data_IF_403352836949
#
_entry.id   IF_403352836949
#
_cell.length_a   1.000
_cell.length_b   1.000
_cell.length_c   1.000
_cell.angle_alpha   90.00
_cell.angle_beta   90.00
_cell.angle_gamma   90.00
#
_symmetry.space_group_name_H-M   'P 1'
#
loop_
_entity.id
_entity.type
_entity.pdbx_description
1 polymer ?
#
# COMPACT_ATOMS: atom_id res chain seq x y z
N UNK A 1 11.07 15.25 39.86
CA UNK A 1 12.16 15.61 39.39
C UNK A 1 13.32 14.30 39.19
N UNK A 2 14.09 14.86 38.19
CA UNK A 2 14.93 13.83 37.50
C UNK A 2 16.15 14.01 38.76
N UNK A 3 17.13 12.62 38.46
CA UNK A 3 18.15 12.51 39.27
C UNK A 3 19.62 12.86 38.26
N UNK A 4 19.26 12.68 36.91
CA UNK A 4 20.12 13.43 36.21
C UNK A 4 19.96 14.26 34.84
N UNK A 5 20.96 15.02 34.69
CA UNK A 5 20.15 15.99 33.04
C UNK A 5 19.57 14.76 32.25
N UNK A 6 20.49 13.62 31.31
CA UNK A 6 20.08 12.64 30.88
C UNK A 6 18.79 12.08 31.48
N UNK A 7 18.43 12.23 32.52
CA UNK A 7 16.93 11.29 32.49
C UNK A 7 15.53 12.34 32.08
N UNK A 8 16.08 13.66 32.72
CA UNK A 8 15.12 14.27 32.24
C UNK A 8 15.23 14.43 30.66
N UNK A 9 16.02 14.82 30.14
CA UNK A 9 16.14 14.77 28.50
C UNK A 9 15.29 13.36 28.03
N UNK A 10 16.08 11.90 28.47
CA UNK A 10 15.21 11.06 28.23
C UNK A 10 13.78 10.73 28.27
N UNK A 11 13.23 11.37 29.68
CA UNK A 11 11.95 11.53 29.75
C UNK A 11 11.12 12.30 28.48
N UNK A 12 11.96 13.54 28.53
CA UNK A 12 11.09 14.75 27.57
C UNK A 12 11.10 13.88 25.87
N UNK A 13 11.92 13.20 25.73
CA UNK A 13 12.26 12.73 24.14
C UNK A 13 11.16 11.48 24.31
N UNK A 14 11.15 10.65 25.23
CA UNK A 14 9.96 10.15 25.20
C UNK A 14 8.46 10.39 24.91
N UNK A 15 8.12 11.28 25.87
CA UNK A 15 7.09 12.20 25.96
C UNK A 15 6.63 12.81 23.97
N UNK A 16 7.65 13.52 23.51
CA UNK A 16 7.95 13.68 22.60
C UNK A 16 7.15 12.45 21.04
N UNK A 17 7.93 11.74 21.23
CA UNK A 17 7.90 10.78 20.41
C UNK A 17 6.61 9.67 21.02
N UNK A 18 5.99 9.60 21.89
CA UNK A 18 4.68 9.38 21.98
C UNK A 18 3.75 10.36 21.54
N UNK A 19 3.83 11.74 21.64
CA UNK A 19 3.17 12.64 21.19
C UNK A 19 2.75 12.74 19.39
N UNK A 20 4.01 12.25 19.02
CA UNK A 20 4.34 11.73 17.30
C UNK A 20 3.73 10.85 17.44
N UNK A 21 4.11 9.56 17.47
CA UNK A 21 3.38 8.28 17.42
C UNK A 21 1.87 8.11 17.22
N UNK A 22 1.30 9.56 18.09
CA UNK A 22 -0.37 9.56 18.40
C UNK A 22 -0.68 10.18 16.82
N UNK A 23 0.07 11.29 16.68
CA UNK A 23 -0.16 11.54 15.36
C UNK A 23 -0.30 10.45 14.09
N UNK A 24 0.85 9.92 14.11
CA UNK A 24 0.89 8.57 13.31
C UNK A 24 -0.51 7.00 13.03
N UNK A 25 -0.36 7.72 14.36
CA UNK A 25 -2.40 6.47 14.77
C UNK A 25 -3.40 7.44 14.23
N UNK A 26 -3.17 8.81 13.76
CA UNK A 26 -4.72 9.51 13.22
C UNK A 26 -4.38 9.06 11.83
N UNK A 27 -3.25 8.98 11.21
CA UNK A 27 -3.27 8.75 9.61
C UNK A 27 -3.43 7.86 9.19
N UNK A 28 -4.58 7.73 7.97
CA UNK A 28 -5.00 6.27 7.44
C UNK A 28 -4.29 6.36 5.96
N UNK A 29 -3.56 5.08 5.59
CA UNK A 29 -3.02 5.51 4.38
C UNK A 29 -4.18 5.27 2.88
N UNK A 30 -4.04 6.28 1.97
CA UNK A 30 -5.10 5.99 0.74
C UNK A 30 -5.21 4.86 0.44
N UNK A 31 -6.32 4.36 -0.45
CA UNK A 31 -6.22 3.24 -1.09
C UNK A 31 -5.44 3.74 -2.48
N UNK A 32 -5.77 4.69 -2.75
CA UNK A 32 -4.97 4.95 -4.27
C UNK A 32 -4.09 6.59 -4.09
N UNK A 33 -2.94 6.67 -4.02
CA UNK A 33 -2.61 8.03 -3.92
C UNK A 33 -2.50 8.75 -5.00
N UNK A 34 -3.06 10.06 -4.58
CA UNK A 34 -3.74 11.07 -5.99
C UNK A 34 -2.76 11.08 -6.80
N UNK A 35 -1.63 11.29 -6.70
CA UNK A 35 0.04 11.53 -7.53
C UNK A 35 -0.17 10.05 -8.67
N UNK A 36 -0.98 8.78 -8.32
CA UNK A 36 -0.16 7.69 -8.95
C UNK A 36 -1.35 7.66 -10.32
N UNK A 37 -1.21 7.83 -11.53
CA UNK A 37 -2.23 7.88 -12.55
C UNK A 37 -1.36 6.32 -13.44
N UNK A 38 -2.19 5.34 -13.24
CA UNK A 38 -1.72 4.10 -13.25
C UNK A 38 -3.23 3.33 -13.54
N UNK A 39 -3.57 2.48 -14.02
CA UNK A 39 -4.38 1.81 -14.63
C UNK A 39 -4.40 0.68 -14.41
N UNK A 40 -4.54 0.32 -12.97
CA UNK A 40 -4.64 -1.10 -11.83
C UNK A 40 -5.32 -2.41 -12.62
N UNK A 41 -6.81 -2.09 -13.38
CA UNK A 41 -6.98 -3.46 -13.71
C UNK A 41 -6.42 -3.85 -14.91
N UNK A 42 -5.87 -3.16 -16.00
CA UNK A 42 -5.09 -3.40 -16.88
C UNK A 42 -4.02 -3.92 -16.50
N UNK A 43 -3.20 -3.41 -16.10
CA UNK A 43 -1.93 -4.03 -15.15
C UNK A 43 -1.89 -5.64 -14.18
N UNK A 44 -3.44 -5.80 -13.61
CA UNK A 44 -3.31 -6.94 -13.02
C UNK A 44 -3.68 -7.97 -14.00
N UNK A 45 -4.52 -7.70 -15.10
CA UNK A 45 -4.70 -8.63 -16.30
C UNK A 45 -3.46 -9.22 -17.09
N UNK A 46 -2.71 -7.73 -17.14
CA UNK A 46 -1.65 -8.02 -17.73
C UNK A 46 -0.57 -8.77 -17.25
N UNK A 47 -0.47 -9.04 -15.69
CA UNK A 47 0.51 -9.53 -14.81
C UNK A 47 -0.02 -11.12 -14.48
N UNK A 48 -0.81 -10.82 -14.32
CA UNK A 48 -1.96 -12.17 -13.81
C UNK A 48 -2.23 -13.43 -15.14
N UNK A 49 -2.66 -12.71 -15.82
CA UNK A 49 -3.18 -13.83 -17.10
C UNK A 49 -1.63 -14.13 -17.93
N UNK A 50 -0.63 -13.44 -18.05
CA UNK A 50 0.15 -13.79 -18.89
C UNK A 50 1.40 -13.93 -18.28
N UNK A 51 1.86 -13.38 -17.62
CA UNK A 51 3.57 -13.64 -17.07
C UNK A 51 3.32 -14.86 -15.12
N UNK A 52 2.16 -14.45 -14.28
CA UNK A 52 2.29 -14.77 -13.47
C UNK A 52 2.02 -16.40 -12.92
N UNK A 53 1.63 -16.66 -13.89
CA UNK A 53 1.02 -18.37 -14.49
C UNK A 53 2.20 -19.02 -15.51
N UNK A 54 3.14 -18.22 -15.83
CA UNK A 54 4.31 -18.54 -16.34
C UNK A 54 5.22 -19.56 -15.83
N UNK A 55 5.49 -19.28 -14.38
CA UNK A 55 6.33 -19.47 -13.73
C UNK A 55 6.34 -18.63 -12.12
N UNK A 56 6.99 -19.18 -10.90
CA UNK A 56 6.81 -18.82 -9.66
C UNK A 56 7.63 -17.50 -9.81
N UNK A 57 9.16 -18.06 -10.64
CA UNK A 57 9.99 -16.67 -10.26
C UNK A 57 10.20 -16.19 -11.80
N UNK A 58 10.12 -14.51 -11.79
CA UNK A 58 10.07 -13.83 -12.99
C UNK A 58 11.39 -13.77 -13.61
N UNK A 59 11.28 -13.70 -14.79
CA UNK A 59 13.02 -13.22 -15.66
C UNK A 59 13.20 -11.65 -15.06
N UNK A 60 14.47 -11.59 -14.57
CA UNK A 60 14.96 -9.78 -14.51
C UNK A 60 13.96 -9.05 -15.33
N UNK A 61 13.64 -9.28 -16.41
CA UNK A 61 13.02 -8.12 -17.69
C UNK A 61 11.65 -8.29 -16.95
N UNK A 62 11.27 -9.43 -16.64
CA UNK A 62 9.75 -9.24 -16.53
C UNK A 62 9.23 -8.58 -15.16
N UNK A 63 10.12 -8.94 -13.80
CA UNK A 63 10.47 -8.33 -12.97
C UNK A 63 11.23 -6.53 -13.13
N UNK A 64 11.71 -5.99 -13.57
CA UNK A 64 11.69 -5.01 -14.05
C UNK A 64 10.97 -4.17 -14.76
N UNK A 65 10.06 -4.85 -15.80
CA UNK A 65 8.92 -4.36 -16.25
C UNK A 65 7.79 -3.52 -15.46
N UNK A 66 7.89 -4.57 -14.45
CA UNK A 66 6.45 -4.66 -13.39
C UNK A 66 6.67 -3.44 -12.29
N UNK A 67 8.08 -3.48 -12.07
CA UNK A 67 8.37 -1.83 -11.06
C UNK A 67 8.13 -0.87 -12.05
N UNK A 68 8.45 -0.87 -13.22
CA UNK A 68 8.93 0.18 -14.03
C UNK A 68 7.42 0.85 -14.43
N UNK A 69 6.26 -0.37 -14.40
CA UNK A 69 5.02 -0.16 -14.96
C UNK A 69 4.19 0.47 -13.48
N UNK A 70 4.71 0.32 -12.39
CA UNK A 70 4.47 0.98 -11.54
C UNK A 70 5.00 2.60 -11.12
N UNK A 71 6.25 3.01 -12.34
CA UNK A 71 6.55 3.97 -12.37
C UNK A 71 8.10 4.02 -11.25
N UNK A 72 8.46 2.65 -10.72
CA UNK A 72 9.99 3.00 -10.38
C UNK A 72 10.90 2.35 -11.45
N UNK A 73 11.77 3.29 -11.64
CA UNK A 73 12.36 3.51 -12.90
C UNK A 73 13.64 2.59 -12.65
N UNK A 74 13.59 1.43 -14.02
CA UNK A 74 14.54 0.42 -14.25
C UNK A 74 15.72 0.81 -15.65
N UNK A 75 16.88 0.27 -15.63
CA UNK A 75 17.59 0.35 -16.76
C UNK A 75 16.96 -0.57 -17.66
N UNK A 76 15.77 -1.24 -17.93
CA UNK A 76 14.61 -1.45 -19.05
C UNK A 76 16.07 -2.08 -19.86
N UNK A 77 16.14 -3.39 -19.79
CA UNK A 77 17.11 -4.44 -20.07
C UNK A 77 16.25 -4.56 -21.25
N UNK A 78 16.72 -4.68 -22.66
CA UNK A 78 16.78 -5.75 -23.97
C UNK A 78 17.33 -6.50 -23.95
N UNK A 79 16.14 -7.93 -24.33
CA UNK A 79 17.29 -9.17 -24.66
C UNK A 79 17.68 -9.40 -26.19
N UNK A 80 18.73 -9.81 -26.34
CA UNK A 80 19.62 -10.16 -27.53
C UNK A 80 19.57 -11.42 -27.68
N UNK A 81 19.55 -12.42 -28.81
CA UNK A 81 19.40 -13.17 -28.72
C UNK A 81 20.86 -14.06 -29.94
N UNK A 82 21.04 -12.99 -30.22
CA UNK A 82 22.31 -12.31 -31.48
C UNK A 82 23.47 -11.86 -31.15
N UNK A 83 24.66 -11.37 -31.25
CA UNK A 83 25.65 -10.77 -31.11
C UNK A 83 25.18 -9.62 -31.85
N UNK A 84 24.71 -9.31 -33.42
CA UNK A 84 24.29 -8.48 -34.48
C UNK A 84 23.11 -7.53 -33.40
N UNK A 85 22.23 -8.11 -32.86
CA UNK A 85 21.05 -7.62 -32.55
C UNK A 85 21.21 -7.03 -30.95
N UNK A 86 22.60 -7.61 -30.14
CA UNK A 86 23.56 -6.72 -28.85
C UNK A 86 24.01 -5.15 -29.46
N UNK A 87 24.36 -5.34 -30.36
CA UNK A 87 25.06 -4.22 -30.90
C UNK A 87 24.17 -3.09 -31.05
N UNK A 88 23.01 -3.73 -32.23
CA UNK A 88 22.14 -2.77 -32.65
C UNK A 88 21.11 -2.13 -31.31
N UNK A 89 20.58 -2.97 -30.06
CA UNK A 89 20.30 -2.68 -28.87
C UNK A 89 21.70 -1.60 -28.38
N UNK A 90 22.80 -1.82 -28.50
CA UNK A 90 23.58 -1.04 -27.74
C UNK A 90 23.80 0.24 -28.40
N UNK A 91 23.47 0.19 -29.44
CA UNK A 91 23.77 2.12 -30.40
C UNK A 91 22.35 2.54 -29.52
N UNK A 92 21.40 1.59 -30.21
CA UNK A 92 20.09 2.41 -29.76
C UNK A 92 19.83 3.15 -28.38
N UNK A 93 20.45 2.12 -27.28
CA UNK A 93 20.96 2.90 -25.88
C UNK A 93 21.99 3.85 -25.68
N UNK A 94 22.58 4.03 -26.36
CA UNK A 94 23.66 5.13 -26.19
C UNK A 94 24.76 4.18 -25.10
N UNK A 95 26.07 4.05 -26.00
CA UNK A 95 27.32 3.78 -24.95
C UNK A 95 27.71 4.62 -24.01
N UNK A 96 28.08 3.94 -22.61
CA UNK A 96 28.47 2.67 -22.36
C UNK A 96 27.63 1.79 -21.94
N UNK A 97 27.44 0.28 -22.23
CA UNK A 97 26.37 -0.40 -22.13
C UNK A 97 26.84 -1.63 -21.04
N UNK A 98 25.83 -2.28 -20.64
CA UNK A 98 25.76 -3.52 -19.60
C UNK A 98 25.10 -4.81 -20.43
N UNK A 99 26.12 -6.13 -20.24
CA UNK A 99 25.70 -6.79 -20.77
C UNK A 99 25.62 -7.98 -19.67
N UNK A 100 24.35 -8.50 -19.69
CA UNK A 100 24.25 -9.75 -18.30
C UNK A 100 23.24 -10.89 -19.14
N UNK A 101 23.45 -12.10 -18.84
CA UNK A 101 23.56 -13.46 -19.10
C UNK A 101 21.83 -13.52 -18.61
N UNK A 102 21.20 -13.76 -19.81
CA UNK A 102 19.42 -14.03 -19.22
C UNK A 102 19.17 -15.93 -19.03
N UNK A 103 18.64 -16.13 -18.12
CA UNK A 103 18.80 -17.55 -17.70
C UNK A 103 17.85 -17.79 -16.07
N UNK A 104 16.60 -18.09 -16.24
CA UNK A 104 16.26 -18.91 -14.59
C UNK A 104 17.70 -19.63 -13.90
N UNK A 105 17.99 -20.53 -14.45
CA UNK A 105 18.95 -21.28 -13.70
C UNK A 105 20.37 -20.84 -13.17
N UNK A 106 20.25 -19.42 -13.34
CA UNK A 106 21.63 -18.72 -12.79
C UNK A 106 21.35 -17.43 -11.92
N UNK A 107 21.41 -17.73 -10.61
CA UNK A 107 20.76 -16.65 -9.99
C UNK A 107 21.85 -15.83 -9.55
N UNK A 108 23.10 -16.78 -9.36
CA UNK A 108 24.41 -15.39 -8.99
C UNK A 108 25.45 -15.47 -10.38
N UNK A 109 24.62 -14.37 -11.11
CA UNK A 109 25.13 -13.93 -12.77
C UNK A 109 26.76 -13.60 -12.74
N UNK A 110 27.27 -12.23 -11.56
CA UNK A 110 28.60 -13.01 -11.54
C UNK A 110 29.42 -13.78 -11.59
N UNK A 111 29.44 -14.97 -10.54
CA UNK A 111 30.09 -15.74 -10.22
C UNK A 111 30.51 -16.67 -11.43
N UNK A 112 29.52 -16.61 -12.19
CA UNK A 112 29.67 -17.41 -13.63
C UNK A 112 30.25 -16.83 -14.88
N UNK A 113 30.54 -15.25 -14.24
CA UNK A 113 31.31 -14.52 -15.70
C UNK A 113 29.91 -14.28 -16.32
N UNK A 114 28.86 -13.85 -16.18
CA UNK A 114 27.48 -13.40 -16.68
C UNK A 114 26.95 -12.11 -16.84
N UNK A 115 28.06 -10.84 -16.23
CA UNK A 115 28.02 -10.01 -15.73
C UNK A 115 29.28 -9.18 -16.77
N UNK A 116 29.05 -8.11 -17.83
CA UNK A 116 29.99 -7.26 -18.33
C UNK A 116 29.79 -5.90 -18.34
N UNK A 117 30.56 -5.31 -17.85
CA UNK A 117 30.50 -3.96 -17.11
C UNK A 117 31.53 -2.95 -18.41
N UNK A 118 31.02 -1.51 -18.55
CA UNK A 118 31.37 -0.53 -19.20
C UNK A 118 31.76 -1.10 -20.43
N UNK A 119 31.05 -1.48 -21.43
CA UNK A 119 31.00 -1.43 -22.93
C UNK A 119 30.91 0.05 -23.92
N UNK A 120 31.82 0.44 -24.27
CA UNK A 120 32.23 1.28 -24.76
C UNK A 120 32.10 1.91 -26.45
N UNK A 121 31.98 0.31 -27.05
CA UNK A 121 31.60 0.37 -28.46
C UNK A 121 31.28 -0.77 -28.77
N UNK A 122 30.52 -1.10 -30.42
CA UNK A 122 30.27 -2.34 -30.60
C UNK A 122 30.81 -3.54 -30.83
N UNK A 123 32.64 -3.15 -31.37
CA UNK A 123 33.69 -4.10 -31.16
C UNK A 123 33.92 -4.76 -29.23
N UNK A 124 33.51 -4.17 -28.36
CA UNK A 124 33.27 -5.10 -26.73
C UNK A 124 32.18 -5.53 -27.22
N UNK A 125 30.54 -5.39 -27.36
CA UNK A 125 29.91 -5.50 -27.45
C UNK A 125 30.09 -7.02 -27.94
N UNK A 126 30.63 -6.94 -29.11
CA UNK A 126 30.29 -8.12 -29.60
C UNK A 126 31.34 -9.00 -29.41
N UNK A 127 32.70 -9.11 -29.11
CA UNK A 127 33.38 -9.36 -28.18
C UNK A 127 33.27 -10.58 -26.85
N UNK A 128 32.83 -9.41 -26.51
CA UNK A 128 31.96 -9.56 -24.75
C UNK A 128 30.64 -10.86 -24.81
N UNK A 129 29.61 -10.62 -25.75
CA UNK A 129 28.93 -11.09 -26.06
C UNK A 129 29.20 -12.87 -26.45
N UNK A 130 29.71 -12.90 -27.28
CA UNK A 130 30.35 -14.29 -27.17
C UNK A 130 31.63 -15.32 -26.45
N UNK A 131 32.25 -14.31 -25.83
CA UNK A 131 32.92 -14.71 -24.58
C UNK A 131 32.00 -14.98 -23.51
N UNK A 132 31.04 -14.08 -22.98
CA UNK A 132 30.12 -14.49 -22.01
C UNK A 132 29.37 -15.64 -22.11
N UNK A 133 28.91 -16.28 -23.85
CA UNK A 133 28.11 -17.33 -23.65
C UNK A 133 28.95 -18.33 -23.60
N UNK A 134 30.53 -18.93 -24.19
CA UNK A 134 31.15 -19.43 -23.86
C UNK A 134 31.49 -19.75 -22.45
N UNK A 135 32.48 -18.79 -21.95
CA UNK A 135 32.20 -18.81 -20.31
C UNK A 135 30.95 -19.46 -19.82
N UNK A 136 29.63 -18.81 -19.64
CA UNK A 136 28.50 -19.26 -18.66
C UNK A 136 28.33 -20.77 -19.21
N UNK A 137 28.27 -21.60 -20.41
CA UNK A 137 28.10 -22.44 -21.18
C UNK A 137 29.41 -23.89 -20.80
N UNK A 138 30.42 -23.26 -20.58
CA UNK A 138 31.22 -24.02 -19.82
C UNK A 138 31.40 -24.29 -19.02
N UNK A 139 30.91 -23.13 -17.39
CA UNK A 139 30.79 -23.25 -15.98
C UNK A 139 29.69 -23.87 -15.73
N UNK A 140 28.29 -24.02 -16.39
CA UNK A 140 26.92 -24.35 -15.84
C UNK A 140 26.32 -25.07 -17.21
N UNK A 141 27.18 -26.39 -17.70
CA UNK A 141 26.55 -26.80 -19.24
C UNK A 141 24.91 -26.91 -19.40
N UNK A 142 23.86 -27.15 -18.70
CA UNK A 142 23.13 -27.83 -18.10
C UNK A 142 21.81 -26.88 -17.99
N UNK A 143 22.34 -25.66 -17.95
CA UNK A 143 21.60 -23.87 -17.62
C UNK A 143 20.85 -23.72 -19.11
N UNK A 144 19.95 -23.72 -19.31
CA UNK A 144 19.12 -22.79 -20.38
C UNK A 144 19.06 -21.68 -20.27
N UNK A 145 19.82 -21.53 -21.15
CA UNK A 145 20.02 -19.67 -21.90
C UNK A 145 19.13 -19.06 -22.70
N UNK A 146 18.74 -17.85 -22.37
CA UNK A 146 17.57 -17.42 -23.03
C UNK A 146 18.26 -16.57 -24.02
N UNK A 147 19.33 -15.64 -23.92
CA UNK A 147 19.98 -15.00 -24.32
C UNK A 147 21.10 -13.86 -23.42
N UNK A 148 20.84 -12.94 -24.15
CA UNK A 148 21.66 -11.92 -23.18
C UNK A 148 20.93 -10.35 -23.15
N UNK A 149 20.80 -10.04 -22.24
CA UNK A 149 20.34 -8.43 -22.24
C UNK A 149 21.47 -6.92 -22.05
N UNK A 150 21.01 -6.43 -22.54
CA UNK A 150 21.60 -5.37 -22.93
C UNK A 150 20.62 -4.04 -22.36
N UNK A 151 21.24 -3.00 -21.13
CA UNK A 151 20.98 -2.03 -20.83
C UNK A 151 22.10 -1.04 -21.20
N UNK A 152 21.48 0.36 -20.73
CA UNK A 152 22.10 1.45 -19.95
C UNK A 152 22.98 1.26 -18.90
N UNK A 153 23.98 2.07 -19.06
CA UNK A 153 24.85 1.74 -17.62
C UNK A 153 24.83 2.96 -17.11
N UNK A 154 24.66 2.62 -16.23
CA UNK A 154 24.16 3.60 -14.83
C UNK A 154 25.41 4.51 -14.04
N UNK A 155 25.91 5.55 -14.10
CA UNK A 155 26.65 6.23 -13.58
C UNK A 155 26.72 5.98 -11.59
N UNK A 156 26.89 5.26 -11.31
CA UNK A 156 27.17 5.06 -10.09
C UNK A 156 28.27 5.46 -8.56
N UNK A 157 29.03 6.77 -9.21
CA UNK A 157 29.91 7.15 -8.75
C UNK A 157 29.43 8.41 -7.39
N UNK A 158 28.50 9.07 -7.60
CA UNK A 158 27.97 9.89 -6.53
C UNK A 158 26.19 8.97 -6.45
N UNK A 159 26.43 7.83 -6.18
CA UNK A 159 24.87 7.16 -5.85
C UNK A 159 25.31 6.12 -4.75
N UNK A 160 24.40 6.09 -3.69
CA UNK A 160 24.19 5.36 -2.51
C UNK A 160 23.83 3.97 -3.30
N UNK A 161 24.27 3.18 -2.86
CA UNK A 161 23.48 1.58 -3.25
C UNK A 161 22.59 1.26 -1.55
N UNK A 162 21.81 0.71 -2.37
CA UNK A 162 19.93 0.73 -1.39
C UNK A 162 19.46 -0.52 -1.87
N UNK A 163 18.66 -1.71 -0.62
CA UNK A 163 18.08 -2.54 -0.72
C UNK A 163 16.63 -2.15 -0.60
N UNK A 164 15.80 -2.39 -1.58
CA UNK A 164 14.17 -2.70 -1.03
C UNK A 164 13.79 -3.73 -1.36
N UNK A 165 12.61 -4.15 -0.82
CA UNK A 165 11.97 -5.60 -1.07
C UNK A 165 10.52 -5.64 -0.60
N UNK A 166 10.12 -6.61 -0.70
CA UNK A 166 8.56 -6.67 -0.31
C UNK A 166 8.95 -8.45 0.01
N UNK A 167 8.40 -9.06 1.23
CA UNK A 167 8.65 -10.00 1.85
C UNK A 167 6.88 -10.25 2.56
N UNK A 168 6.61 -11.80 2.38
CA UNK A 168 5.03 -12.26 2.66
C UNK A 168 5.81 -13.14 3.98
N UNK A 169 5.32 -12.63 5.33
CA UNK A 169 5.58 -13.22 6.46
C UNK A 169 4.05 -14.00 6.56
N UNK A 170 4.23 -15.47 7.36
CA UNK A 170 3.11 -15.93 7.63
C UNK A 170 2.55 -15.55 8.61
N UNK A 171 3.13 -14.55 9.48
CA UNK A 171 2.29 -14.12 10.52
C UNK A 171 1.71 -12.57 10.74
N UNK A 172 2.76 -12.03 10.02
CA UNK A 172 2.46 -10.57 9.71
C UNK A 172 2.11 -10.04 8.27
N UNK A 173 1.77 -10.81 7.09
CA UNK A 173 1.68 -10.98 6.33
C UNK A 173 2.98 -9.93 5.14
N UNK A 174 2.03 -9.25 4.29
CA UNK A 174 3.22 -7.96 3.48
C UNK A 174 3.97 -7.35 4.47
N UNK A 175 4.91 -7.43 4.13
CA UNK A 175 5.48 -6.21 4.47
C UNK A 175 6.95 -5.62 3.66
N UNK A 176 7.04 -4.09 3.84
CA UNK A 176 7.79 -3.70 2.74
C UNK A 176 9.41 -3.44 4.06
N UNK A 177 10.88 -3.94 2.81
CA UNK A 177 11.98 -3.48 3.40
C UNK A 177 12.39 -2.54 2.72
N UNK A 178 13.48 -1.66 3.48
CA UNK A 178 14.59 -0.18 2.71
C UNK A 178 16.01 -0.68 3.52
N UNK A 179 16.84 -0.93 2.99
CA UNK A 179 17.81 -0.86 3.83
C UNK A 179 19.17 -0.64 3.16
N UNK A 180 20.66 -0.36 3.71
CA UNK A 180 21.62 0.12 2.81
C UNK A 180 22.23 -1.74 2.02
N UNK A 181 22.43 -1.17 1.01
CA UNK A 181 22.93 -1.48 -0.66
C UNK A 181 24.65 -2.20 -0.24
N UNK A 182 24.89 -2.82 -1.38
CA UNK A 182 26.14 -2.60 -1.57
C UNK A 182 27.04 -3.96 -0.62
N UNK A 183 28.51 -4.04 -0.79
CA UNK A 183 29.19 -5.41 0.15
C UNK A 183 29.45 -5.74 1.17
N UNK A 184 29.06 -4.08 2.06
CA UNK A 184 29.22 -4.04 3.54
C UNK A 184 27.58 -4.40 4.06
N UNK A 185 26.55 -4.11 3.11
CA UNK A 185 25.31 -4.37 3.55
C UNK A 185 25.14 -5.33 5.04
N UNK A 186 25.09 -6.90 4.19
CA UNK A 186 24.84 -7.95 5.20
C UNK A 186 25.65 -8.12 6.85
N UNK A 187 26.71 -7.22 6.84
CA UNK A 187 27.64 -7.01 8.01
C UNK A 187 27.13 -5.54 8.88
N UNK A 188 26.59 -4.84 8.13
CA UNK A 188 26.12 -3.33 9.17
C UNK A 188 24.47 -3.58 9.68
N UNK A 189 23.71 -4.82 8.96
CA UNK A 189 22.37 -4.91 8.63
C UNK A 189 21.88 -3.69 8.92
N UNK A 190 22.15 -2.88 8.50
CA UNK A 190 20.90 -1.27 8.62
C UNK A 190 19.57 -1.52 7.66
N UNK A 191 18.60 -2.43 8.60
CA UNK A 191 17.34 -2.35 7.90
C UNK A 191 16.09 -1.95 8.43
N UNK A 192 15.04 -1.45 7.51
CA UNK A 192 13.84 -1.06 8.33
C UNK A 192 12.63 -2.31 7.73
N UNK A 193 11.27 -2.27 8.20
CA UNK A 193 10.68 -2.84 8.08
C UNK A 193 9.23 -1.88 8.13
N UNK A 194 8.01 -2.26 7.46
CA UNK A 194 6.87 -1.65 7.53
C UNK A 194 6.15 -2.14 6.62
N UNK A 195 4.75 -1.81 7.41
CA UNK A 195 3.55 -2.71 6.51
C UNK A 195 3.19 -1.78 5.94
N UNK A 196 2.32 -2.29 4.67
CA UNK A 196 2.36 -1.80 3.27
C UNK A 196 0.68 -1.41 3.72
N UNK A 197 -0.44 -0.36 3.34
CA UNK A 197 0.52 0.52 2.45
C UNK A 197 1.12 1.67 2.89
N UNK A 198 2.15 2.36 2.40
CA UNK A 198 2.73 3.59 2.95
C UNK A 198 1.83 4.78 2.68
N UNK A 199 2.53 6.00 3.36
CA UNK A 199 2.34 7.16 3.09
C UNK A 199 3.79 7.52 2.89
N UNK A 200 3.40 9.55 2.95
CA UNK A 200 4.75 9.90 2.51
C UNK A 200 5.16 9.81 3.74
N UNK A 201 4.91 10.64 5.12
CA UNK A 201 5.25 10.77 6.35
C UNK A 201 6.08 9.16 6.98
N UNK A 202 5.15 8.03 6.67
CA UNK A 202 6.06 7.00 7.26
C UNK A 202 6.99 5.89 6.31
N UNK A 203 7.08 6.40 5.16
CA UNK A 203 8.05 6.65 3.95
C UNK A 203 9.10 7.10 4.94
N UNK A 204 9.41 8.66 4.62
CA UNK A 204 10.06 9.15 5.24
C UNK A 204 10.60 8.59 6.61
N UNK A 205 9.85 8.53 7.74
CA UNK A 205 9.99 8.11 9.04
C UNK A 205 10.72 6.69 8.82
N UNK A 206 10.52 6.04 8.03
CA UNK A 206 11.56 4.40 7.78
C UNK A 206 12.93 4.96 7.28
N UNK A 207 13.01 5.72 6.17
CA UNK A 207 14.29 6.43 6.14
C UNK A 207 15.13 6.85 6.81
N UNK A 208 14.41 8.21 7.86
CA UNK A 208 15.08 8.57 8.61
C UNK A 208 15.84 7.67 9.71
N UNK A 209 15.16 6.30 9.72
CA UNK A 209 15.63 5.37 11.34
C UNK A 209 16.56 4.70 10.80
N UNK A 210 17.00 4.57 9.56
CA UNK A 210 18.30 4.37 9.50
C UNK A 210 19.39 4.47 9.81
N UNK A 211 20.91 4.19 9.96
CA UNK A 211 21.70 4.84 10.38
C UNK A 211 22.62 5.41 9.86
N UNK A 212 22.15 4.68 8.22
CA UNK A 212 22.83 5.34 6.85
C UNK A 212 22.73 6.39 6.13
N UNK A 213 21.37 7.19 7.12
CA UNK A 213 20.46 8.15 6.69
C UNK A 213 21.10 9.55 6.17
N UNK A 214 22.02 9.82 6.77
CA UNK A 214 23.03 10.74 7.04
C UNK A 214 24.08 10.50 5.43
N UNK A 215 24.02 9.69 4.83
CA UNK A 215 24.66 9.27 3.58
C UNK A 215 24.10 10.26 2.34
N UNK A 216 22.71 10.06 2.65
CA UNK A 216 21.60 10.39 1.87
C UNK A 216 21.09 11.87 1.77
N UNK A 217 21.43 12.57 3.05
CA UNK A 217 21.17 13.57 3.29
C UNK A 217 22.63 14.71 2.61
N UNK A 218 23.88 13.71 2.33
CA UNK A 218 25.24 14.31 2.27
C UNK A 218 25.96 14.44 3.17
N UNK A 219 27.18 13.42 2.97
CA UNK A 219 27.90 12.89 3.80
C UNK A 219 29.50 13.30 3.67
N UNK A 220 30.49 14.12 4.21
CA UNK A 220 31.67 14.62 4.32
C UNK A 220 32.28 14.87 2.62
N UNK A 221 30.90 16.06 2.22
CA UNK A 221 31.19 16.78 0.69
C UNK A 221 30.80 15.81 -0.33
N UNK A 222 30.19 14.57 -0.33
CA UNK A 222 29.21 14.39 -1.28
C UNK A 222 27.79 15.12 -1.18
N UNK A 223 27.23 15.43 -2.80
CA UNK A 223 25.67 15.88 -2.53
C UNK A 223 25.08 15.15 -2.33
N UNK A 224 23.86 15.62 -1.56
CA UNK A 224 22.26 15.10 -1.07
C UNK A 224 22.04 14.51 -2.27
N UNK A 225 21.62 13.15 -2.16
CA UNK A 225 20.74 12.28 -2.59
C UNK A 225 19.02 13.01 -2.60
N UNK A 226 18.26 12.26 -3.72
CA UNK A 226 16.99 12.67 -3.85
C UNK A 226 16.32 12.10 -2.92
N UNK A 227 16.05 12.09 -2.06
CA UNK A 227 15.53 11.30 -1.19
C UNK A 227 13.52 11.74 -1.34
N UNK A 228 13.14 13.07 -1.30
CA UNK A 228 11.89 12.87 -2.01
C UNK A 228 11.46 11.93 -3.17
N UNK A 229 12.11 11.34 -4.27
CA UNK A 229 11.84 10.28 -4.95
C UNK A 229 12.45 8.93 -4.34
N UNK A 230 13.45 8.52 -3.57
CA UNK A 230 13.47 7.65 -2.63
C UNK A 230 11.80 7.48 -1.77
N UNK A 231 11.42 8.31 -1.38
CA UNK A 231 10.06 8.28 -1.08
C UNK A 231 9.08 7.67 -1.79
N UNK A 232 8.60 8.51 -3.10
CA UNK A 232 7.74 8.29 -3.92
C UNK A 232 7.74 6.91 -4.54
N UNK A 233 9.35 5.88 -4.28
CA UNK A 233 9.57 4.80 -4.48
C UNK A 233 9.27 3.87 -3.62
N UNK A 234 9.58 4.25 -2.64
CA UNK A 234 8.83 3.49 -1.46
C UNK A 234 7.29 3.17 -1.03
N UNK A 235 6.41 4.29 -1.75
CA UNK A 235 5.66 4.41 -1.50
C UNK A 235 5.03 3.57 -2.79
N UNK A 236 5.50 3.62 -4.17
CA UNK A 236 4.82 2.89 -5.33
C UNK A 236 5.02 1.52 -4.83
N UNK A 237 6.29 0.83 -4.71
CA UNK A 237 6.28 -0.28 -3.97
C UNK A 237 5.39 -0.86 -3.09
N UNK A 238 5.07 0.09 -2.04
CA UNK A 238 3.83 -0.42 -0.99
C UNK A 238 2.37 -0.92 -1.66
N UNK A 239 1.86 -0.09 -2.87
CA UNK A 239 0.93 -0.16 -3.62
C UNK A 239 1.35 -1.01 -4.29
N UNK A 240 2.37 -1.91 -4.73
CA UNK A 240 2.78 -2.97 -5.56
C UNK A 240 2.13 -4.28 -5.15
N UNK A 241 2.70 -4.26 -4.02
CA UNK A 241 2.94 -4.87 -2.66
C UNK A 241 1.01 -4.95 -1.87
N UNK A 242 0.49 -4.02 -2.18
CA UNK A 242 -0.84 -4.14 -2.46
C UNK A 242 -1.70 -4.11 -3.34
N UNK A 243 -1.51 -4.15 -4.64
CA UNK A 243 -2.10 -4.92 -5.29
C UNK A 243 -1.95 -6.52 -6.13
N UNK A 244 -0.92 -7.03 -5.09
CA UNK A 244 -0.68 -8.35 -6.00
C UNK A 244 -0.12 -9.60 -4.74
N UNK A 245 -1.19 -9.76 -4.14
CA UNK A 245 -1.11 -10.79 -3.13
C UNK A 245 -0.65 -12.21 -3.37
N UNK A 246 -0.19 -12.36 -4.86
CA UNK A 246 0.16 -13.46 -5.09
C UNK A 246 2.09 -13.44 -5.40
N UNK A 247 2.95 -12.24 -4.98
CA UNK A 247 3.81 -11.55 -4.81
C UNK A 247 4.26 -12.15 -3.15
N UNK A 248 5.04 -13.31 -3.34
CA UNK A 248 5.25 -14.14 -1.95
C UNK A 248 6.87 -13.22 -1.22
N UNK A 249 7.94 -12.78 -2.80
CA UNK A 249 9.06 -12.05 -2.82
C UNK A 249 9.59 -11.12 -3.76
N UNK A 250 9.92 -9.52 -3.36
CA UNK A 250 10.23 -8.78 -4.46
C UNK A 250 11.34 -8.20 -3.99
N UNK A 251 12.35 -7.87 -4.36
CA UNK A 251 14.10 -7.62 -3.89
C UNK A 251 14.33 -6.98 -5.27
N UNK A 252 14.67 -5.27 -4.99
CA UNK A 252 15.67 -4.83 -5.69
C UNK A 252 16.87 -4.64 -4.74
N UNK A 253 17.82 -4.86 -5.83
CA UNK A 253 19.27 -4.88 -5.11
C UNK A 253 20.20 -4.98 -6.34
N UNK A 254 21.36 -3.82 -6.58
CA UNK A 254 21.17 -2.60 -6.08
C UNK A 254 19.66 -1.90 -6.68
N UNK A 255 19.43 -0.88 -5.38
CA UNK A 255 18.72 -0.14 -5.91
C UNK A 255 19.38 1.53 -6.12
N UNK A 256 20.07 2.39 -7.02
CA UNK A 256 21.22 3.59 -7.07
C UNK A 256 20.19 4.73 -6.80
N UNK A 257 20.33 5.73 -5.72
CA UNK A 257 19.94 6.97 -5.28
C UNK A 257 20.96 7.90 -5.46
N UNK A 258 20.62 8.83 -6.60
CA UNK A 258 22.02 9.88 -6.61
C UNK A 258 21.20 11.13 -6.75
N UNK A 259 21.51 12.07 -6.58
CA UNK A 259 21.43 13.92 -6.69
C UNK A 259 20.27 13.87 -7.45
N UNK A 260 20.32 13.15 -8.50
CA UNK A 260 19.04 13.61 -10.09
C UNK A 260 17.78 12.17 -9.83
N UNK A 261 18.61 11.00 -9.42
CA UNK A 261 17.37 9.96 -9.54
C UNK A 261 17.18 8.98 -8.80
N UNK A 262 16.55 7.68 -8.99
CA UNK A 262 16.62 6.28 -8.18
C UNK A 262 16.45 5.67 -9.53
N UNK A 263 16.82 4.53 -9.33
CA UNK A 263 17.03 4.09 -10.42
C UNK A 263 17.23 2.25 -10.02
N UNK A 264 16.42 1.27 -10.37
CA UNK A 264 16.83 0.14 -9.96
C UNK A 264 18.04 -0.61 -11.23
N UNK A 265 18.55 -1.25 -10.55
CA UNK A 265 19.35 -2.04 -11.58
C UNK A 265 19.84 -3.44 -11.78
N UNK A 266 19.14 -4.02 -10.31
CA UNK A 266 18.45 -5.47 -10.56
C UNK A 266 16.93 -5.57 -10.01
N UNK A 267 16.42 -6.74 -10.17
CA UNK A 267 15.05 -6.52 -9.61
C UNK A 267 15.13 -8.40 -9.82
N UNK A 268 14.40 -9.24 -8.73
CA UNK A 268 13.61 -10.58 -8.77
C UNK A 268 12.38 -10.46 -7.74
N UNK A 269 11.47 -11.52 -8.68
CA UNK A 269 10.11 -11.41 -7.94
C UNK A 269 9.71 -12.82 -7.59
N UNK A 270 9.17 -13.29 -6.69
CA UNK A 270 9.07 -14.53 -6.72
C UNK A 270 7.31 -14.67 -6.55
N UNK A 271 6.25 -15.43 -6.96
CA UNK A 271 4.74 -15.27 -6.94
C UNK A 271 4.43 -16.76 -6.70
N UNK A 272 3.43 -16.61 -6.18
CA UNK A 272 2.17 -17.79 -5.83
C UNK A 272 1.55 -18.30 -6.99
N UNK A 273 1.35 -18.80 -7.73
CA UNK A 273 1.06 -18.99 -9.26
C UNK A 273 -0.35 -19.61 -8.66
N UNK A 274 -0.93 -20.56 -7.86
CA UNK A 274 -1.74 -20.80 -6.97
C UNK A 274 -2.89 -19.98 -6.79
N UNK A 275 -2.06 -19.19 -6.21
CA UNK A 275 -3.28 -18.11 -5.88
C UNK A 275 -3.83 -16.96 -6.61
N UNK A 276 -3.02 -17.17 -7.52
CA UNK A 276 -3.45 -15.91 -8.78
C UNK A 276 -4.97 -15.96 -9.41
N UNK A 277 -5.27 -14.78 -9.34
CA UNK A 277 -6.72 -14.92 -9.82
C UNK A 277 -7.68 -14.80 -9.03
N UNK A 278 -7.34 -15.85 -7.84
CA UNK A 278 -8.55 -16.14 -6.74
C UNK A 278 -8.71 -14.83 -5.82
N UNK A 279 -7.88 -14.05 -5.60
CA UNK A 279 -7.92 -12.76 -4.47
C UNK A 279 -9.33 -11.89 -5.12
N UNK A 280 -9.78 -11.31 -4.80
CA UNK A 280 -10.60 -10.14 -4.76
C UNK A 280 -9.51 -9.16 -4.20
N UNK A 281 -9.99 -7.51 -4.61
CA UNK A 281 -9.23 -6.42 -4.52
C UNK A 281 -10.07 -5.96 -3.18
N UNK A 282 -9.85 -6.60 -2.18
CA UNK A 282 -10.23 -6.68 -0.94
C UNK A 282 -8.91 -6.18 0.44
N UNK A 283 -7.91 -6.36 0.29
CA UNK A 283 -6.75 -6.32 0.73
C UNK A 283 -6.36 -7.69 1.71
N UNK A 284 -7.22 -8.77 1.71
CA UNK A 284 -7.64 -9.59 2.93
C UNK A 284 -5.88 -9.76 3.32
N UNK A 285 -4.82 -9.99 2.22
CA UNK A 285 -3.52 -10.32 2.90
C UNK A 285 -2.67 -8.88 3.44
N UNK A 286 -3.35 -7.92 3.52
CA UNK A 286 -2.83 -7.23 4.25
C UNK A 286 -3.14 -6.71 5.61
N UNK A 287 -1.83 -6.73 6.32
CA UNK A 287 -2.42 -6.45 7.92
C UNK A 287 -2.89 -4.89 8.07
N UNK A 288 -2.47 -4.21 7.64
CA UNK A 288 -2.98 -2.80 7.56
C UNK A 288 -3.86 -2.64 6.07
N UNK A 289 -5.41 -2.15 6.28
CA UNK A 289 -6.34 -1.68 5.10
C UNK A 289 -6.23 -0.53 4.56
N UNK A 290 -6.08 -0.25 3.43
CA UNK A 290 -6.42 1.14 3.15
C UNK A 290 -7.92 1.21 3.27
N UNK A 291 -7.77 2.81 3.38
CA UNK A 291 -8.77 3.59 3.31
C UNK A 291 -9.48 2.97 1.87
N UNK A 292 -10.79 2.60 2.38
CA UNK A 292 -11.34 2.03 1.00
C UNK A 292 -12.50 3.12 0.47
N UNK A 293 -11.49 4.48 -0.71
CA UNK A 293 -11.91 5.36 -1.08
C UNK A 293 -12.96 4.87 -2.03
N UNK A 294 -13.32 3.40 -2.76
CA UNK A 294 -13.78 2.91 -3.65
C UNK A 294 -15.65 3.20 -3.13
N UNK A 295 -15.74 3.18 -1.27
CA UNK A 295 -16.77 3.32 -0.71
C UNK A 295 -16.98 4.72 -0.92
N UNK A 296 -16.55 5.78 -1.64
CA UNK A 296 -16.98 7.42 -1.77
C UNK A 296 -18.44 7.36 -2.31
N UNK A 297 -19.79 7.94 -1.65
CA UNK A 297 -20.74 8.07 -2.45
C UNK A 297 -21.10 8.92 -2.30
N UNK A 298 -21.24 9.81 -3.32
CA UNK A 298 -22.16 11.44 -3.88
C UNK A 298 -23.58 11.06 -3.83
N UNK A 299 -24.43 11.53 -2.93
CA UNK A 299 -25.98 11.49 -3.18
C UNK A 299 -26.41 12.63 -3.22
N UNK A 300 -27.95 12.95 -2.80
CA UNK A 300 -28.77 14.25 -2.82
C UNK A 300 -29.78 13.65 -1.14
N UNK A 301 -30.08 14.68 -0.55
CA UNK A 301 -30.95 14.47 0.33
C UNK A 301 -32.56 14.88 -0.04
N UNK A 302 -33.07 14.39 0.71
CA UNK A 302 -34.96 14.95 0.12
C UNK A 302 -35.08 16.36 -0.07
N UNK A 303 -34.53 17.12 0.76
CA UNK A 303 -34.42 18.67 0.46
C UNK A 303 -33.17 19.20 -0.44
N UNK A 304 -32.88 18.27 -1.36
CA UNK A 304 -31.38 18.55 -1.96
C UNK A 304 -30.29 18.77 -1.82
N UNK A 305 -30.25 18.57 -0.77
CA UNK A 305 -28.90 18.88 -0.33
C UNK A 305 -27.92 18.03 -0.45
N UNK A 306 -26.88 18.19 -1.00
CA UNK A 306 -25.48 17.45 -1.40
C UNK A 306 -24.89 16.61 -0.10
N UNK A 307 -24.73 14.97 -0.33
CA UNK A 307 -24.28 14.68 1.00
C UNK A 307 -22.99 13.69 0.40
N UNK A 308 -22.13 13.94 1.15
CA UNK A 308 -21.14 12.23 0.71
C UNK A 308 -21.17 11.50 1.58
N UNK A 309 -21.51 10.03 1.00
CA UNK A 309 -21.34 9.39 2.60
C UNK A 309 -19.92 8.18 1.76
N UNK A 310 -19.14 8.03 3.28
CA UNK A 310 -17.97 7.63 2.98
C UNK A 310 -17.87 6.69 4.54
N UNK A 311 -16.64 6.23 4.62
CA UNK A 311 -16.00 5.35 5.27
C UNK A 311 -15.58 6.22 6.59
N UNK A 312 -15.74 6.13 7.97
CA UNK A 312 -15.33 6.84 9.06
C UNK A 312 -13.81 6.20 8.96
N UNK A 313 -12.93 7.68 9.56
CA UNK A 313 -11.48 7.40 9.79
C UNK A 313 -11.17 8.32 11.01
N UNK A 314 -9.95 8.07 11.23
CA UNK A 314 -9.34 8.63 12.92
C UNK A 314 -9.62 9.55 12.90
N UNK A 315 -9.25 10.83 11.88
CA UNK A 315 -9.39 11.85 11.65
C UNK A 315 -10.96 12.57 12.04
N UNK A 316 -11.50 11.81 11.69
CA UNK A 316 -13.72 12.21 12.00
C UNK A 316 -13.47 12.45 13.61
N UNK A 317 -12.65 12.12 14.31
CA UNK A 317 -12.77 11.94 15.78
C UNK A 317 -13.50 13.53 16.35
N UNK A 318 -13.13 14.26 16.03
CA UNK A 318 -13.53 15.78 16.60
C UNK A 318 -14.96 16.47 16.10
N UNK A 319 -15.29 16.10 14.68
CA UNK A 319 -16.45 16.01 14.05
C UNK A 319 -17.37 14.90 14.34
N UNK A 320 -17.02 13.73 14.67
CA UNK A 320 -17.77 12.61 15.06
C UNK A 320 -18.83 12.93 16.82
N UNK A 321 -17.42 13.56 17.26
CA UNK A 321 -18.06 13.93 19.08
C UNK A 321 -18.95 15.09 18.75
N UNK A 322 -19.02 16.15 17.89
CA UNK A 322 -19.86 17.58 17.36
C UNK A 322 -21.15 16.70 16.99
N UNK A 323 -20.99 15.64 16.17
CA UNK A 323 -22.56 15.22 15.50
C UNK A 323 -23.11 14.33 16.99
N UNK A 324 -22.56 13.28 17.94
CA UNK A 324 -23.20 13.16 19.09
C UNK A 324 -23.61 14.35 19.52
N UNK A 325 -22.61 15.18 19.91
CA UNK A 325 -23.35 16.05 20.84
C UNK A 325 -24.54 17.35 20.48
N UNK A 326 -24.73 16.89 19.59
CA UNK A 326 -26.06 17.61 18.57
C UNK A 326 -27.06 16.96 18.91
N UNK A 327 -26.61 15.31 19.00
CA UNK A 327 -28.29 14.45 18.94
C UNK A 327 -29.01 15.01 20.49
N UNK A 328 -29.98 14.69 20.40
CA UNK A 328 -30.81 14.51 21.27
C UNK A 328 -30.38 13.06 22.41
N UNK A 329 -30.91 13.48 23.93
CA UNK A 329 -31.31 12.19 24.56
C UNK A 329 -31.72 11.00 23.86
N UNK A 330 -33.35 11.16 23.24
CA UNK A 330 -34.01 10.04 22.61
C UNK A 330 -32.75 9.19 21.96
N UNK A 331 -32.43 10.36 20.74
CA UNK A 331 -31.85 9.72 19.52
C UNK A 331 -30.66 9.38 19.98
N UNK A 332 -29.71 9.26 21.49
CA UNK A 332 -28.90 8.58 21.54
C UNK A 332 -29.59 7.31 22.38
N UNK A 333 -30.01 7.41 22.84
CA UNK A 333 -30.92 5.87 23.78
C UNK A 333 -31.28 5.74 22.60
N UNK A 334 -32.15 5.71 21.72
CA UNK A 334 -32.58 4.57 20.72
C UNK A 334 -31.29 4.15 19.88
N UNK A 335 -30.21 4.60 19.87
CA UNK A 335 -28.52 4.16 19.34
C UNK A 335 -28.04 3.23 20.55
N UNK A 336 -27.57 4.03 21.49
CA UNK A 336 -26.95 3.27 22.72
C UNK A 336 -27.09 2.34 23.44
N UNK A 337 -28.53 2.26 23.79
CA UNK A 337 -29.45 1.86 24.87
C UNK A 337 -28.79 2.28 26.32
N UNK A 338 -27.97 3.22 26.21
CA UNK A 338 -27.53 3.59 27.50
C UNK A 338 -27.63 5.20 27.70
N UNK A 339 -27.42 5.80 28.50
CA UNK A 339 -27.22 6.82 28.31
C UNK A 339 -25.71 7.90 28.66
N UNK A 340 -24.79 7.47 27.79
CA UNK A 340 -23.15 7.41 27.85
C UNK A 340 -23.10 9.01 27.43
N UNK A 341 -21.91 9.33 28.30
CA UNK A 341 -21.33 10.74 28.12
C UNK A 341 -20.23 10.55 27.28
N UNK A 342 -20.32 10.88 25.89
CA UNK A 342 -19.33 10.80 24.88
C UNK A 342 -17.68 11.54 24.98
N UNK A 343 -17.77 12.20 25.91
CA UNK A 343 -17.14 13.39 25.77
C UNK A 343 -15.75 13.18 25.94
N UNK A 344 -14.93 11.20 25.90
CA UNK A 344 -13.61 11.30 26.13
C UNK A 344 -12.78 10.55 24.09
N UNK A 345 -11.65 11.16 24.26
CA UNK A 345 -11.10 10.63 23.01
C UNK A 345 -11.24 8.96 23.21
N UNK A 346 -10.72 8.70 24.55
CA UNK A 346 -11.04 6.80 24.57
C UNK A 346 -12.54 5.86 23.80
N UNK A 347 -13.57 7.26 24.15
CA UNK A 347 -14.87 6.61 23.12
C UNK A 347 -14.68 6.49 21.55
N UNK A 348 -14.19 8.18 21.50
CA UNK A 348 -14.42 8.19 20.05
C UNK A 348 -13.07 7.10 18.79
N UNK A 349 -12.30 7.14 19.95
CA UNK A 349 -11.20 6.46 19.25
C UNK A 349 -12.22 4.90 19.23
N UNK A 350 -12.41 4.67 19.71
CA UNK A 350 -13.31 3.11 19.31
C UNK A 350 -14.19 3.21 18.21
N UNK A 351 -15.04 4.36 17.97
CA UNK A 351 -15.61 4.37 16.59
C UNK A 351 -15.29 5.26 15.33
N UNK A 352 -13.98 5.60 15.56
CA UNK A 352 -13.11 5.98 14.10
C UNK A 352 -12.37 5.37 13.82
N UNK A 353 -11.60 5.16 14.82
CA UNK A 353 -10.12 3.89 14.39
C UNK A 353 -10.87 2.66 14.42
N UNK A 354 -11.36 2.02 13.04
CA UNK A 354 -12.00 0.73 13.02
C UNK A 354 -11.27 -0.08 12.21
N UNK A 355 -11.36 -1.32 12.06
CA UNK A 355 -10.73 -2.04 11.28
C UNK A 355 -11.62 -2.49 9.83
N UNK A 356 -11.50 -1.85 8.90
CA UNK A 356 -12.82 -2.28 7.51
C UNK A 356 -12.19 -3.31 7.41
N UNK A 357 -11.77 -4.45 7.67
CA UNK A 357 -12.44 -5.71 7.36
C UNK A 357 -13.10 -6.62 8.21
N UNK A 358 -13.79 -5.94 9.14
CA UNK A 358 -14.70 -6.92 10.27
C UNK A 358 -15.67 -5.56 10.35
N UNK A 359 -15.25 -4.05 10.52
CA UNK A 359 -16.09 -3.07 11.15
C UNK A 359 -16.00 -2.13 9.92
N UNK A 360 -17.57 -1.72 9.44
CA UNK A 360 -17.29 -0.62 8.59
C UNK A 360 -18.31 0.52 9.03
N UNK A 361 -18.13 1.87 9.26
CA UNK A 361 -18.59 2.92 9.84
C UNK A 361 -18.91 3.96 8.54
N UNK A 362 -20.07 3.97 7.99
CA UNK A 362 -20.45 4.84 6.95
C UNK A 362 -21.23 5.71 7.48
N UNK A 363 -19.88 7.51 7.06
CA UNK A 363 -20.20 8.72 7.59
C UNK A 363 -21.21 9.47 6.60
N UNK A 364 -22.00 10.24 7.13
CA UNK A 364 -22.43 10.98 5.97
C UNK A 364 -22.02 12.37 6.21
N UNK A 365 -20.97 12.96 5.50
CA UNK A 365 -20.39 13.97 5.23
C UNK A 365 -21.81 15.60 4.96
N UNK A 366 -21.42 16.49 5.38
CA UNK A 366 -22.27 17.79 4.41
C UNK A 366 -21.33 18.57 4.33
N UNK A 367 -21.30 19.81 3.69
CA UNK A 367 -20.45 21.03 3.83
C UNK A 367 -21.63 22.33 4.14
N UNK A 368 -21.48 22.74 5.19
CA UNK A 368 -22.84 23.78 5.81
C UNK A 368 -21.85 24.90 5.99
N UNK A 369 -22.34 25.87 4.66
CA UNK A 369 -21.38 27.06 5.08
C UNK A 369 -20.20 27.58 5.43
N UNK A 370 -19.19 26.12 4.03
CA UNK A 370 -18.12 25.93 4.44
C UNK A 370 -17.48 25.32 5.28
N UNK A 371 -18.20 24.75 5.87
CA UNK A 371 -17.49 23.82 7.10
C UNK A 371 -18.14 22.73 7.26
N UNK A 372 -17.05 21.38 7.27
CA UNK A 372 -17.74 20.31 7.36
C UNK A 372 -18.39 19.76 8.32
N UNK A 373 -19.48 19.11 8.35
CA UNK A 373 -19.94 18.34 9.55
C UNK A 373 -20.72 16.86 9.36
N UNK A 374 -20.40 16.23 10.28
CA UNK A 374 -21.44 14.73 9.85
C UNK A 374 -22.39 14.60 10.67
N UNK A 375 -23.66 14.39 9.87
CA UNK A 375 -24.87 14.39 10.08
C UNK A 375 -25.58 12.94 10.50
N UNK A 376 -24.74 11.88 9.88
CA UNK A 376 -25.62 10.85 10.43
C UNK A 376 -24.25 9.62 10.18
N UNK A 377 -24.18 8.03 11.01
CA UNK A 377 -23.43 7.24 10.59
C UNK A 377 -24.25 5.79 10.91
N UNK A 378 -24.09 5.16 9.34
CA UNK A 378 -24.78 3.87 9.35
C UNK A 378 -22.90 2.72 9.84
N UNK A 379 -23.46 1.91 10.57
CA UNK A 379 -22.44 0.67 10.89
C UNK A 379 -22.40 -0.74 10.83
N UNK A 380 -21.82 -1.36 10.35
CA UNK A 380 -22.06 -3.06 10.17
C UNK A 380 -20.85 -3.32 10.65
N UNK A 381 -21.32 -4.30 11.42
CA UNK A 381 -20.41 -5.11 12.84
C UNK A 381 -20.15 -6.50 12.18
N UNK A 382 -19.29 -7.26 11.77
CA UNK A 382 -19.02 -8.43 11.45
C UNK A 382 -19.02 -9.41 12.31
N UNK A 383 -19.69 -10.47 12.37
CA UNK A 383 -19.17 -11.96 13.23
C UNK A 383 -17.64 -12.48 12.57
N UNK A 384 -17.02 -12.91 13.97
CA UNK A 384 -15.60 -13.60 13.56
C UNK A 384 -15.86 -14.84 12.08
N UNK A 385 -16.89 -14.68 12.04
CA UNK A 385 -17.11 -15.80 10.55
C UNK A 385 -17.35 -15.24 9.33
N UNK A 386 -17.04 -14.20 9.71
CA UNK A 386 -17.84 -13.04 8.69
C UNK A 386 -18.56 -13.65 7.33
N UNK A 387 -20.03 -13.91 8.25
CA UNK A 387 -21.07 -14.45 7.44
C UNK A 387 -22.20 -13.63 7.79
N UNK A 388 -22.66 -13.35 9.22
CA UNK A 388 -23.30 -12.02 9.47
C UNK A 388 -22.88 -10.96 10.19
N UNK A 389 -23.30 -9.86 10.16
CA UNK A 389 -23.48 -8.44 10.46
C UNK A 389 -24.17 -7.53 11.17
N UNK A 390 -23.97 -6.93 12.90
CA UNK A 390 -25.20 -6.26 13.47
C UNK A 390 -25.10 -4.85 12.78
N UNK A 391 -26.08 -4.29 12.37
CA UNK A 391 -26.44 -3.24 11.79
C UNK A 391 -26.81 -2.14 12.82
N UNK A 392 -26.41 -0.59 12.97
CA UNK A 392 -27.03 0.29 13.80
C UNK A 392 -26.43 1.60 12.98
N UNK A 393 -27.60 2.59 12.81
CA UNK A 393 -27.85 3.57 12.43
C UNK A 393 -27.77 4.72 13.62
N UNK A 394 -27.45 6.01 13.13
CA UNK A 394 -27.56 7.23 13.90
C UNK A 394 -27.89 8.34 13.42
N UNK A 395 -28.97 9.67 13.12
CA UNK A 395 -28.74 10.61 11.95
C UNK A 395 -29.13 11.62 13.16
N UNK A 396 -28.70 12.91 13.26
CA UNK A 396 -28.66 13.86 13.94
C UNK A 396 -30.25 14.37 14.04
N UNK A 397 -31.16 14.79 15.02
CA UNK A 397 -32.17 15.34 15.15
C UNK A 397 -32.80 16.25 13.80
N UNK A 398 -31.57 17.08 13.49
CA UNK A 398 -32.20 18.33 12.56
C UNK A 398 -32.15 17.63 11.03
N UNK A 399 -31.59 16.36 10.70
CA UNK A 399 -31.57 15.66 9.69
C UNK A 399 -32.38 14.86 9.68
N UNK A 400 -33.25 14.09 10.60
CA UNK A 400 -33.84 13.25 10.74
C UNK A 400 -35.57 13.73 9.29
N UNK A 401 -36.18 12.17 9.02
CA UNK A 401 -37.08 12.76 8.43
C UNK A 401 -36.73 13.52 6.55
N UNK A 402 -35.75 13.29 6.38
CA UNK A 402 -34.88 13.74 5.34
C UNK A 402 -34.67 12.83 4.45
N UNK A 403 -34.80 11.29 4.80
CA UNK A 403 -34.42 9.91 3.97
C UNK A 403 -33.10 9.88 4.52
N UNK A 404 -32.21 10.38 5.48
CA UNK A 404 -30.76 9.71 5.00
C UNK A 404 -30.17 8.57 5.51
N UNK A 405 -31.52 8.79 7.17
CA UNK A 405 -31.62 7.09 7.42
C UNK A 405 -32.08 6.13 6.57
N UNK A 406 -32.40 6.16 5.56
CA UNK A 406 -33.24 5.21 5.11
C UNK A 406 -31.60 5.07 3.26
N UNK A 407 -31.16 5.88 3.40
CA UNK A 407 -29.98 5.91 2.72
C UNK A 407 -29.05 5.39 3.28
N UNK A 408 -28.70 5.88 4.48
CA UNK A 408 -27.34 4.95 4.80
C UNK A 408 -28.01 3.54 5.30
N UNK A 409 -28.92 3.01 5.35
CA UNK A 409 -29.51 2.02 5.75
C UNK A 409 -29.22 1.01 4.51
N UNK A 410 -29.45 1.66 3.34
CA UNK A 410 -29.40 0.86 1.81
C UNK A 410 -28.32 0.88 1.18
N UNK A 411 -26.81 1.57 1.64
CA UNK A 411 -25.92 1.41 1.29
C UNK A 411 -25.43 0.76 1.84
N UNK A 412 -25.36 0.56 3.51
CA UNK A 412 -24.96 -0.12 4.32
C UNK A 412 -24.96 -1.98 3.66
N UNK A 413 -26.56 -2.15 3.11
CA UNK A 413 -26.76 -3.37 2.63
C UNK A 413 -25.83 -3.61 1.29
N UNK A 414 -25.89 -2.63 0.62
CA UNK A 414 -24.95 -2.70 -0.80
C UNK A 414 -23.45 -2.84 -0.34
N UNK A 415 -22.76 -2.90 0.59
CA UNK A 415 -21.86 -2.80 1.07
C UNK A 415 -21.47 -4.43 1.55
N UNK A 416 -22.47 -4.56 2.49
CA UNK A 416 -22.42 -5.96 3.33
C UNK A 416 -22.84 -7.28 2.05
N UNK A 417 -23.52 -6.93 1.05
CA UNK A 417 -23.58 -7.68 -0.43
C UNK A 417 -22.45 -7.60 -0.87
N UNK A 418 -21.90 -7.15 -1.07
CA UNK A 418 -20.87 -7.03 -2.04
C UNK A 418 -19.44 -7.20 -1.15
N UNK A 419 -19.45 -7.28 -0.02
CA UNK A 419 -18.45 -8.31 1.57
C UNK A 419 -19.11 -9.23 1.14
N UNK A 420 -19.95 -10.29 0.37
CA UNK A 420 -20.09 -11.51 1.03
C UNK A 420 -21.06 -11.57 2.03
N UNK A 421 -21.38 -11.10 2.80
CA UNK A 421 -22.27 -10.88 4.17
C UNK A 421 -23.47 -12.04 3.32
N UNK A 422 -23.65 -12.64 4.26
CA UNK A 422 -25.06 -13.35 4.10
C UNK A 422 -26.34 -12.63 4.27
N UNK A 423 -26.35 -12.58 6.08
CA UNK A 423 -27.34 -11.43 6.78
C UNK A 423 -27.09 -10.32 7.51
N UNK A 424 -27.66 -9.41 7.52
CA UNK A 424 -27.87 -8.36 8.38
C UNK A 424 -28.53 -8.76 9.38
N UNK A 425 -28.37 -8.23 10.51
CA UNK A 425 -29.42 -8.02 11.57
C UNK A 425 -29.81 -6.72 12.55
N UNK A 426 -30.22 -5.72 12.90
CA UNK A 426 -30.30 -5.04 13.18
C UNK A 426 -31.33 -5.03 14.54
N UNK A 427 -31.45 -4.39 15.83
CA UNK A 427 -31.98 -4.19 16.47
C UNK A 427 -32.72 -2.79 16.68
N UNK A 428 -34.31 -2.49 17.29
CA UNK A 428 -34.53 -1.11 17.83
C UNK A 428 -35.20 -1.36 18.87
N UNK A 429 -35.87 -0.57 19.26
CA UNK A 429 -37.44 -0.47 20.30
C UNK A 429 -38.74 -0.37 19.12
N UNK A 430 -39.96 -0.63 20.00
CA UNK A 430 -40.79 -0.88 19.45
C UNK A 430 -41.57 0.24 19.52
N UNK A 431 -41.18 1.77 20.23
CA UNK A 431 -41.19 2.88 19.90
C UNK A 431 -40.64 3.92 18.80
N UNK A 432 -39.53 3.40 18.49
CA UNK A 432 -38.83 3.67 17.53
C UNK A 432 -39.79 3.48 16.07
N UNK A 433 -40.50 4.31 15.88
CA UNK A 433 -41.62 4.15 14.57
C UNK A 433 -40.68 4.17 13.42
N UNK A 434 -39.93 5.32 13.30
CA UNK A 434 -38.88 5.65 11.97
C UNK A 434 -38.05 4.69 11.62
N UNK A 435 -37.06 3.76 12.87
CA UNK A 435 -36.21 3.32 12.07
C UNK A 435 -37.55 1.48 11.38
N UNK A 436 -38.06 1.57 12.46
CA UNK A 436 -39.49 0.38 12.06
C UNK A 436 -40.07 0.44 10.37
N UNK A 437 -39.80 1.43 10.41
CA UNK A 437 -40.73 2.23 8.81
C UNK A 437 -39.57 1.92 7.81
N UNK A 438 -37.96 2.23 8.32
CA UNK A 438 -36.79 1.91 7.21
C UNK A 438 -36.46 0.49 7.18
N UNK A 439 -37.07 -0.17 8.11
CA UNK A 439 -36.71 -1.60 7.83
C UNK A 439 -37.55 -2.27 6.88
N UNK A 440 -38.60 -1.72 7.03
CA UNK A 440 -39.78 -2.23 6.30
C UNK A 440 -39.56 -2.31 5.03
N UNK A 441 -39.27 -1.05 4.61
CA UNK A 441 -39.19 -0.19 3.04
C UNK A 441 -37.94 -0.95 2.59
N UNK A 442 -36.72 -1.67 3.23
CA UNK A 442 -35.98 -2.23 3.27
C UNK A 442 -35.99 -4.23 2.70
N UNK A 443 -37.05 -4.25 3.10
CA UNK A 443 -37.64 -6.15 3.53
C UNK A 443 -36.92 -6.67 4.49
N UNK A 444 -36.58 -6.37 5.42
CA UNK A 444 -35.98 -6.44 6.82
C UNK A 444 -37.56 -7.27 7.23
N UNK A 445 -37.26 -8.66 7.95
CA UNK A 445 -38.13 -10.04 8.75
C UNK A 445 -38.09 -8.84 10.01
N UNK A 446 -39.34 -8.36 10.53
CA UNK A 446 -39.37 -7.87 11.78
C UNK A 446 -39.99 -9.06 12.55
N UNK A 447 -38.69 -9.31 13.97
CA UNK A 447 -39.12 -10.09 14.99
C UNK A 447 -39.32 -9.09 15.99
N UNK A 448 -40.48 -9.33 16.90
CA UNK A 448 -40.76 -9.00 17.97
C UNK A 448 -40.87 -9.38 19.56
N UNK A 449 -39.82 -9.29 19.78
CA UNK A 449 -39.34 -10.32 21.00
C UNK A 449 -40.16 -9.50 22.12
N UNK A 450 -40.82 -10.31 22.96
CA UNK A 450 -41.59 -9.89 24.00
C UNK A 450 -41.15 -8.80 25.28
#
# INVERSE_FOLDING_TARGET
VYKTPEQAIRSFMTITQYIENLELLYETPKDIPLSFHYDRENLREKYIGNIFNKSNILSENDSKLLINDYGISTTQPQLALSEKEAVEIAKNKGYPVVLKISSSDIMHKTDVGGVALNLENDQMVRATYNNMLATVSSKIPDAKIDGITVQKMIDTRDGVEMILGIKKDNLFGTVILVGMGGTSAELINDIRLEFPPLNERLASQMLKSLKMYPLLEGYRGSSPKNIDKLVEVLIRLSYLAADYPEIEELDINPLIVTPDNVIALDARIVVNSEISGKTNADYSHLILRPYPERLLLKSKLKDGTDVLLRPIKPEDETLWLEMLNSCSKETIYHRFRNNFHFNSHEVATRFCYIDYDREMGIVAEIVHKGIKKLIGVGRLIADPDLVTAEYAVLVTDDWQHNELGFLLTKYCIEIAKTAGLVSICGETTKDNKAMISVFGKLDFELNFNE
#
